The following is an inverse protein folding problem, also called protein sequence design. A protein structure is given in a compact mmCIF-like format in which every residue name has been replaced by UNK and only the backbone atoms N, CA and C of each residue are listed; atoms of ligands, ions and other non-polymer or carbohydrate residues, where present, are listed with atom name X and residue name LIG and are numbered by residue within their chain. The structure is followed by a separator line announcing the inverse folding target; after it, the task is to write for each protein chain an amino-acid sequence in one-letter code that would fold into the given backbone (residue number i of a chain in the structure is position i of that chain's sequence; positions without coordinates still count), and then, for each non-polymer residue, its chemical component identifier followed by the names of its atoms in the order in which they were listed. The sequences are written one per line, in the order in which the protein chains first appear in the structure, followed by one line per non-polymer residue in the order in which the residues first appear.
data_IF_202249901795
#
_entry.id   IF_202249901795
#
_cell.length_a   1.000
_cell.length_b   1.000
_cell.length_c   1.000
_cell.angle_alpha   90.00
_cell.angle_beta   90.00
_cell.angle_gamma   90.00
#
_symmetry.space_group_name_H-M   'P 1'
#
loop_
_entity.id
_entity.type
_entity.pdbx_description
1 polymer ?
#
# COMPACT_ATOMS: atom_id res chain seq x y z
N UNK A 1 43.70 23.63 -6.55
CA UNK A 1 42.54 23.16 -6.09
C UNK A 1 42.10 21.81 -6.77
N UNK A 2 42.73 20.80 -6.03
CA UNK A 2 42.37 18.99 -6.74
C UNK A 2 41.36 18.79 -6.68
N UNK A 3 40.59 18.02 -7.81
CA UNK A 3 39.47 17.66 -7.85
C UNK A 3 39.42 16.29 -7.52
N UNK A 4 38.81 16.26 -6.49
CA UNK A 4 38.83 14.40 -6.20
C UNK A 4 37.37 14.28 -7.15
N UNK A 5 37.37 13.44 -7.85
CA UNK A 5 36.66 12.80 -8.63
C UNK A 5 36.16 11.33 -7.47
N UNK A 6 34.81 11.15 -6.80
CA UNK A 6 34.49 10.57 -6.11
C UNK A 6 33.85 8.48 -7.21
N UNK A 7 34.64 8.05 -7.75
CA UNK A 7 34.38 6.83 -8.57
C UNK A 7 33.70 6.10 -7.20
N UNK A 8 31.95 5.71 -7.71
CA UNK A 8 31.09 5.15 -6.84
C UNK A 8 31.29 3.88 -7.81
N UNK A 9 32.32 2.63 -7.21
CA UNK A 9 31.80 1.38 -7.32
C UNK A 9 30.58 0.66 -6.95
N UNK A 10 29.55 0.55 -7.52
CA UNK A 10 28.42 -0.02 -7.65
C UNK A 10 29.42 -2.24 -7.59
N UNK A 11 28.98 -2.44 -6.35
CA UNK A 11 29.38 -3.47 -6.61
C UNK A 11 28.34 -4.29 -6.99
N UNK A 12 27.71 -4.98 -7.94
CA UNK A 12 26.48 -5.54 -8.29
C UNK A 12 26.62 -7.07 -8.05
N UNK A 13 26.90 -7.66 -6.93
CA UNK A 13 26.26 -9.18 -6.69
C UNK A 13 25.66 -9.73 -7.09
N UNK A 14 25.65 -10.49 -8.52
CA UNK A 14 24.85 -11.54 -8.99
C UNK A 14 24.18 -12.47 -8.35
N UNK A 15 22.94 -12.00 -7.39
CA UNK A 15 22.86 -13.51 -6.75
C UNK A 15 21.82 -14.39 -8.48
N UNK A 16 22.39 -15.58 -8.24
CA UNK A 16 22.17 -16.41 -9.20
C UNK A 16 20.73 -16.85 -9.03
N UNK A 17 19.74 -17.00 -9.01
CA UNK A 17 17.93 -17.73 -9.17
C UNK A 17 18.36 -18.96 -9.62
N UNK A 18 18.68 -20.27 -8.89
CA UNK A 18 18.45 -21.30 -9.44
C UNK A 18 16.75 -21.44 -9.86
N UNK A 19 16.74 -22.31 -11.01
CA UNK A 19 15.31 -22.28 -11.41
C UNK A 19 14.70 -23.55 -10.00
N UNK A 20 13.62 -23.05 -9.68
CA UNK A 20 12.50 -23.99 -8.83
C UNK A 20 12.12 -24.86 -9.70
N UNK A 21 13.23 -25.93 -10.57
CA UNK A 21 12.39 -26.80 -11.28
C UNK A 21 11.34 -27.55 -10.68
N UNK A 22 9.85 -27.49 -11.22
CA UNK A 22 9.01 -27.99 -10.66
C UNK A 22 9.12 -29.86 -10.34
N UNK A 23 9.03 -30.07 -8.96
CA UNK A 23 9.80 -31.25 -9.03
C UNK A 23 8.26 -32.10 -9.12
N UNK A 24 8.93 -33.42 -9.58
CA UNK A 24 8.14 -34.21 -10.35
C UNK A 24 7.32 -34.82 -8.88
N UNK A 25 6.05 -34.92 -9.01
CA UNK A 25 5.46 -35.64 -7.56
C UNK A 25 5.43 -36.89 -7.32
N UNK A 26 6.27 -38.07 -8.30
CA UNK A 26 6.78 -39.67 -8.38
C UNK A 26 8.40 -39.27 -7.81
N UNK A 27 9.07 -38.03 -7.24
CA UNK A 27 10.67 -37.90 -7.07
C UNK A 27 10.17 -38.80 -5.57
N UNK A 28 11.77 -39.26 -5.40
CA UNK A 28 11.42 -40.47 -4.05
C UNK A 28 12.29 -38.92 -2.98
N UNK A 29 12.28 -38.66 -2.06
CA UNK A 29 12.64 -37.90 -0.91
C UNK A 29 13.75 -38.56 -0.49
N UNK A 30 15.69 -37.93 -0.63
CA UNK A 30 15.59 -38.79 -0.20
C UNK A 30 16.42 -38.78 1.77
N UNK A 31 16.88 -39.95 2.07
CA UNK A 31 16.71 -39.76 4.27
C UNK A 31 17.64 -38.42 4.37
N UNK A 32 18.78 -37.84 3.77
CA UNK A 32 19.17 -36.72 4.28
C UNK A 32 18.13 -35.49 4.02
N UNK A 33 17.33 -35.29 3.33
CA UNK A 33 16.21 -34.31 3.29
C UNK A 33 15.40 -34.01 4.19
N UNK A 34 15.90 -32.68 4.83
CA UNK A 34 15.09 -31.90 5.87
C UNK A 34 13.79 -32.33 6.59
N UNK A 35 13.26 -32.27 5.51
CA UNK A 35 11.69 -32.84 5.71
C UNK A 35 11.70 -34.43 6.25
N UNK A 36 12.23 -35.55 5.50
CA UNK A 36 12.24 -36.84 6.50
C UNK A 36 12.99 -36.81 8.00
N UNK A 37 13.98 -35.92 8.21
CA UNK A 37 14.07 -35.87 9.17
C UNK A 37 13.08 -35.38 10.44
N UNK A 38 12.72 -34.18 9.73
CA UNK A 38 11.23 -33.68 10.78
C UNK A 38 10.09 -34.43 10.53
N UNK A 39 9.52 -35.71 9.47
CA UNK A 39 9.02 -36.33 9.73
C UNK A 39 9.08 -37.36 10.48
N UNK A 40 10.51 -37.65 10.53
CA UNK A 40 11.35 -39.05 12.10
C UNK A 40 10.57 -38.10 13.48
N UNK A 41 11.11 -36.95 13.38
CA UNK A 41 11.01 -36.32 14.71
C UNK A 41 9.56 -36.37 15.20
N UNK A 42 8.28 -36.17 14.69
CA UNK A 42 6.89 -35.97 14.61
C UNK A 42 6.58 -37.84 14.80
N UNK A 43 7.32 -38.48 14.41
CA UNK A 43 6.93 -40.23 14.52
C UNK A 43 7.10 -40.50 16.11
N UNK A 44 8.93 -40.11 16.31
CA UNK A 44 9.02 -39.98 17.75
C UNK A 44 8.52 -39.24 18.99
N UNK A 45 7.66 -38.25 18.29
CA UNK A 45 6.73 -37.53 19.36
C UNK A 45 5.70 -38.51 19.15
N UNK A 46 5.12 -39.46 18.71
CA UNK A 46 3.92 -39.88 18.45
C UNK A 46 2.74 -39.17 17.97
N UNK A 47 3.05 -38.17 17.62
CA UNK A 47 2.07 -37.25 16.42
C UNK A 47 1.94 -38.23 15.14
N UNK A 48 2.63 -38.73 14.65
CA UNK A 48 2.56 -39.57 13.12
C UNK A 48 3.14 -41.18 13.54
N UNK A 49 1.55 -41.78 13.23
CA UNK A 49 1.66 -43.19 13.21
C UNK A 49 2.56 -43.51 12.05
N UNK A 50 3.68 -44.30 11.88
CA UNK A 50 4.61 -44.73 10.95
C UNK A 50 3.28 -45.84 9.56
N UNK A 51 3.93 -46.55 8.87
CA UNK A 51 3.82 -47.62 8.40
C UNK A 51 2.85 -48.70 9.07
N UNK A 52 1.68 -48.97 8.33
CA UNK A 52 1.13 -50.07 8.65
C UNK A 52 1.20 -50.95 9.64
N UNK A 53 2.73 -51.36 9.47
CA UNK A 53 3.46 -52.41 10.35
C UNK A 53 3.98 -51.87 11.60
N UNK A 54 3.97 -50.55 11.66
CA UNK A 54 4.39 -49.12 13.10
C UNK A 54 5.41 -49.35 13.05
N UNK A 55 5.90 -49.64 11.38
CA UNK A 55 7.72 -48.80 11.91
C UNK A 55 7.64 -47.80 10.37
N UNK A 56 8.39 -47.01 10.98
CA UNK A 56 9.58 -45.86 9.87
C UNK A 56 10.75 -46.65 9.47
N UNK A 57 10.37 -46.54 7.83
CA UNK A 57 11.90 -47.37 7.36
C UNK A 57 12.31 -45.79 7.50
N UNK A 58 13.32 -45.55 8.45
CA UNK A 58 14.63 -44.59 8.23
C UNK A 58 15.84 -44.59 7.02
N UNK A 59 15.88 -45.63 6.41
CA UNK A 59 16.60 -46.01 5.61
C UNK A 59 16.21 -46.37 4.25
N UNK A 60 14.71 -46.05 3.87
CA UNK A 60 14.89 -46.14 2.74
C UNK A 60 14.10 -44.68 2.03
N UNK A 61 14.40 -44.50 0.79
CA UNK A 61 13.72 -43.59 -0.17
C UNK A 61 12.29 -43.47 0.35
N UNK A 62 11.64 -42.22 0.74
CA UNK A 62 10.14 -42.02 0.53
C UNK A 62 9.88 -41.61 -0.34
N UNK A 63 8.80 -42.11 -1.14
CA UNK A 63 7.82 -41.10 -2.21
C UNK A 63 7.54 -39.69 -1.44
N UNK A 64 7.40 -38.77 -2.48
CA UNK A 64 6.54 -36.96 -1.96
C UNK A 64 5.33 -37.53 -1.35
N UNK A 65 4.19 -38.37 -2.36
CA UNK A 65 2.77 -38.46 -1.72
C UNK A 65 2.62 -39.55 -0.61
N UNK A 66 4.10 -40.45 -0.03
CA UNK A 66 4.06 -40.86 1.26
C UNK A 66 4.75 -39.93 2.30
N UNK A 67 5.20 -38.76 1.79
CA UNK A 67 5.89 -37.86 2.79
C UNK A 67 4.68 -37.63 3.48
N UNK A 68 3.72 -37.20 2.34
CA UNK A 68 2.58 -36.17 2.46
C UNK A 68 1.41 -37.17 3.14
N UNK A 69 0.99 -38.18 2.81
CA UNK A 69 0.16 -38.87 3.57
C UNK A 69 0.02 -38.58 5.29
N UNK A 70 1.61 -38.66 5.57
CA UNK A 70 2.49 -38.81 7.16
C UNK A 70 2.39 -37.84 7.50
N UNK A 71 2.41 -36.59 6.84
CA UNK A 71 2.31 -35.08 7.30
C UNK A 71 0.66 -34.62 7.55
N UNK A 72 -0.18 -35.68 6.51
CA UNK A 72 -1.89 -35.50 6.57
C UNK A 72 -1.98 -35.69 8.29
N UNK A 73 -1.21 -36.87 8.48
CA UNK A 73 -1.48 -37.65 9.85
C UNK A 73 -1.07 -36.68 11.19
N UNK A 74 -0.22 -35.58 10.95
CA UNK A 74 0.22 -35.04 12.01
C UNK A 74 -0.75 -33.70 11.86
N UNK A 75 -0.89 -33.28 10.60
CA UNK A 75 -2.20 -32.06 10.59
C UNK A 75 -3.37 -32.59 11.46
N UNK A 76 -3.77 -33.73 11.23
CA UNK A 76 -5.01 -34.40 12.19
C UNK A 76 -5.04 -33.97 13.24
N UNK A 77 -3.80 -34.74 13.81
CA UNK A 77 -3.56 -34.95 15.40
C UNK A 77 -2.61 -33.52 15.98
N UNK A 78 -2.33 -32.26 15.74
CA UNK A 78 -1.93 -31.18 15.74
C UNK A 78 -2.58 -30.56 16.99
N UNK A 79 -3.52 -30.93 17.65
CA UNK A 79 -4.65 -30.48 18.51
C UNK A 79 -3.51 -30.51 19.75
N UNK A 80 -2.68 -31.58 20.27
CA UNK A 80 -1.61 -31.72 21.22
C UNK A 80 -0.65 -31.75 21.05
N UNK A 81 -0.43 -30.86 20.36
CA UNK A 81 1.39 -30.70 19.72
C UNK A 81 1.32 -29.19 20.35
N UNK A 82 3.44 -29.49 20.70
CA UNK A 82 4.04 -28.21 20.90
C UNK A 82 4.08 -27.17 20.53
N UNK A 83 4.21 -25.97 20.29
CA UNK A 83 4.68 -24.55 19.45
C UNK A 83 5.90 -25.12 18.48
N UNK A 84 6.69 -25.58 18.86
CA UNK A 84 7.91 -26.53 17.68
C UNK A 84 7.81 -27.06 16.81
N UNK A 85 6.58 -28.26 17.66
CA UNK A 85 6.47 -29.22 16.69
C UNK A 85 5.32 -28.89 15.88
N UNK A 86 4.40 -27.77 16.16
CA UNK A 86 3.24 -27.23 15.09
C UNK A 86 3.99 -26.60 14.06
N UNK A 87 5.28 -25.74 14.51
CA UNK A 87 5.94 -24.64 13.28
C UNK A 87 6.95 -26.18 12.52
N UNK A 88 7.13 -27.44 13.15
CA UNK A 88 7.40 -27.99 11.82
C UNK A 88 6.39 -28.83 10.85
N UNK A 89 5.09 -29.00 11.42
CA UNK A 89 4.28 -29.34 11.00
C UNK A 89 3.74 -28.08 9.86
N UNK A 90 3.25 -27.22 10.28
CA UNK A 90 3.27 -25.80 9.06
C UNK A 90 4.60 -25.72 8.04
N UNK A 91 5.78 -26.15 8.62
CA UNK A 91 6.68 -25.97 7.44
C UNK A 91 6.62 -27.46 6.32
N UNK A 92 6.64 -28.61 6.71
CA UNK A 92 5.81 -29.60 6.26
C UNK A 92 4.76 -29.42 5.36
N UNK A 93 3.72 -28.72 5.63
CA UNK A 93 2.58 -28.23 5.01
C UNK A 93 2.84 -27.61 3.78
N UNK A 94 3.60 -26.49 4.13
CA UNK A 94 3.97 -25.63 2.72
C UNK A 94 4.56 -26.37 2.17
N UNK A 95 5.58 -27.16 2.39
CA UNK A 95 6.60 -27.81 1.31
C UNK A 95 5.59 -28.93 0.24
N UNK A 96 4.63 -29.63 0.97
CA UNK A 96 3.91 -30.56 0.49
C UNK A 96 2.56 -30.05 0.32
N UNK A 97 2.31 -28.91 -0.11
CA UNK A 97 0.88 -28.67 -0.21
C UNK A 97 0.30 -28.61 -1.43
N UNK A 98 1.09 -29.03 -2.43
CA UNK A 98 0.55 -29.92 -3.77
C UNK A 98 0.00 -31.49 -3.35
N UNK A 99 0.50 -32.07 -3.17
CA UNK A 99 0.39 -33.26 -2.63
C UNK A 99 -0.44 -33.39 -1.77
N UNK A 100 -0.82 -32.92 -1.01
CA UNK A 100 -1.76 -32.76 0.47
C UNK A 100 -2.96 -32.60 -0.30
N UNK A 101 -3.30 -31.61 -1.24
CA UNK A 101 -4.37 -31.10 -2.39
C UNK A 101 -4.85 -32.38 -3.15
N UNK A 102 -3.58 -32.90 -3.66
CA UNK A 102 -4.18 -33.84 -4.40
C UNK A 102 -4.94 -35.19 -3.76
N UNK A 103 -4.35 -35.30 -2.21
CA UNK A 103 -5.34 -35.60 -1.36
C UNK A 103 -6.36 -35.80 -0.88
N UNK A 104 -7.02 -34.72 -1.06
CA UNK A 104 -7.96 -34.17 -0.43
C UNK A 104 -8.02 -33.47 0.41
N UNK A 105 -6.51 -33.70 1.10
CA UNK A 105 -6.37 -32.97 2.37
C UNK A 105 -6.59 -31.24 2.61
N UNK A 106 -7.57 -30.36 2.90
CA UNK A 106 -8.05 -29.28 3.33
C UNK A 106 -6.56 -28.61 4.35
N UNK A 107 -5.73 -27.15 3.79
CA UNK A 107 -4.92 -26.96 4.67
C UNK A 107 -5.85 -25.76 5.32
N UNK A 108 -6.62 -24.85 4.95
CA UNK A 108 -7.50 -24.21 5.54
C UNK A 108 -7.84 -23.87 6.63
N UNK A 109 -7.40 -24.86 7.99
CA UNK A 109 -7.08 -25.08 9.28
C UNK A 109 -6.38 -24.60 9.94
N UNK A 110 -5.10 -25.29 8.57
CA UNK A 110 -3.60 -24.86 9.21
C UNK A 110 -3.34 -23.06 9.88
N UNK A 111 -3.92 -22.26 8.63
CA UNK A 111 -4.09 -20.76 8.57
C UNK A 111 -4.80 -20.38 9.97
N UNK A 112 -5.40 -21.13 10.42
CA UNK A 112 -6.39 -20.16 11.57
C UNK A 112 -5.83 -20.59 12.74
N UNK A 113 -5.10 -21.23 12.74
CA UNK A 113 -3.63 -21.96 14.25
C UNK A 113 -2.59 -21.16 13.97
N UNK A 114 -2.19 -20.56 12.83
CA UNK A 114 -0.70 -19.68 12.96
C UNK A 114 -1.25 -18.04 13.33
N UNK A 115 -2.21 -17.99 14.79
CA UNK A 115 -2.56 -16.88 15.07
C UNK A 115 -3.20 -16.31 13.73
N UNK A 116 -4.33 -15.58 14.30
CA UNK A 116 -5.35 -14.89 13.99
C UNK A 116 -4.87 -13.59 13.14
N UNK A 117 -3.42 -13.29 13.24
CA UNK A 117 -2.68 -12.08 12.85
C UNK A 117 -1.78 -12.32 11.56
N UNK A 118 -2.26 -11.96 10.18
CA UNK A 118 -1.32 -11.49 9.41
C UNK A 118 -0.87 -10.18 8.97
N UNK A 119 0.78 -10.58 9.33
CA UNK A 119 1.74 -9.36 8.58
C UNK A 119 2.03 -8.89 7.75
N UNK A 120 2.13 -7.65 7.29
CA UNK A 120 2.94 -7.70 5.92
C UNK A 120 3.45 -6.12 6.20
N UNK A 121 3.96 -5.43 5.26
CA UNK A 121 4.62 -4.33 4.85
C UNK A 121 5.05 -4.19 3.83
N UNK A 122 5.47 -1.87 3.85
CA UNK A 122 6.38 -1.51 3.26
C UNK A 122 7.20 -0.31 3.24
N UNK A 123 8.63 -0.96 2.47
CA UNK A 123 9.62 0.18 2.77
C UNK A 123 9.81 1.10 1.44
N UNK A 124 9.70 2.50 1.66
CA UNK A 124 9.98 3.34 0.29
C UNK A 124 11.59 3.84 0.78
N UNK A 125 12.13 4.15 -0.24
CA UNK A 125 13.44 5.00 -0.15
C UNK A 125 12.98 6.13 -1.14
N UNK A 126 13.15 7.51 -0.60
CA UNK A 126 12.76 8.43 -1.61
C UNK A 126 13.59 9.56 -1.79
N UNK A 127 14.43 9.97 -3.05
CA UNK A 127 14.95 11.15 -3.13
C UNK A 127 14.04 12.28 -4.10
N UNK A 128 14.18 13.04 -3.64
CA UNK A 128 13.34 14.50 -3.99
C UNK A 128 14.10 15.39 -4.14
N UNK A 129 14.08 16.32 -5.68
CA UNK A 129 15.29 17.08 -5.44
C UNK A 129 14.35 18.32 -6.56
N UNK A 130 15.01 19.89 -6.38
CA UNK A 130 14.43 20.96 -6.98
C UNK A 130 15.17 22.06 -7.59
N UNK A 131 14.88 22.73 -8.71
CA UNK A 131 16.21 23.34 -8.86
C UNK A 131 15.46 24.90 -8.12
N UNK A 132 14.35 25.06 -7.64
CA UNK A 132 13.97 26.66 -6.79
C UNK A 132 14.17 25.64 -5.40
N UNK A 133 14.93 26.57 -4.22
CA UNK A 133 14.64 26.48 -3.01
C UNK A 133 13.84 26.79 -2.17
N UNK A 134 12.87 26.09 -1.22
CA UNK A 134 11.98 26.24 -0.59
C UNK A 134 10.73 25.26 -0.51
N UNK A 135 10.88 23.88 -1.81
CA UNK A 135 10.13 23.27 -2.40
C UNK A 135 9.75 22.11 -1.01
N UNK A 136 10.90 22.01 0.14
CA UNK A 136 10.96 21.26 0.76
C UNK A 136 10.71 22.04 2.13
N UNK A 137 10.06 22.92 2.35
CA UNK A 137 10.13 23.54 3.79
C UNK A 137 11.34 24.08 4.07
N UNK A 138 12.91 23.60 3.65
CA UNK A 138 14.13 24.02 4.21
C UNK A 138 14.72 24.89 2.93
N UNK A 139 15.70 25.14 3.42
CA UNK A 139 17.06 26.10 2.37
C UNK A 139 17.71 24.65 1.56
N UNK A 140 17.26 24.08 1.45
CA UNK A 140 17.56 22.89 0.40
C UNK A 140 16.99 22.86 -0.53
N UNK A 141 18.00 22.29 -1.64
CA UNK A 141 17.26 21.99 -3.01
C UNK A 141 16.89 20.01 -3.20
N UNK A 142 17.20 19.46 -2.04
CA UNK A 142 17.04 18.20 -2.14
C UNK A 142 16.94 17.41 -0.75
N UNK A 143 16.34 16.12 -1.31
CA UNK A 143 15.91 15.48 0.50
C UNK A 143 16.06 14.11 0.21
N UNK A 144 16.71 13.29 0.91
CA UNK A 144 16.02 11.95 1.15
C UNK A 144 15.54 11.38 2.07
N UNK A 145 14.48 10.86 1.59
CA UNK A 145 13.49 10.39 3.16
C UNK A 145 13.28 8.83 3.00
N UNK A 146 12.90 8.18 3.88
CA UNK A 146 12.35 6.93 4.02
C UNK A 146 11.11 6.62 4.38
N UNK A 147 10.43 5.80 4.45
CA UNK A 147 8.93 5.46 4.74
C UNK A 147 9.05 3.90 5.10
N UNK A 148 8.88 3.21 6.51
CA UNK A 148 8.73 1.82 6.94
C UNK A 148 6.99 1.60 7.11
N UNK A 149 6.33 0.88 7.24
CA UNK A 149 5.32 0.38 7.61
C UNK A 149 4.77 -0.89 7.92
N UNK A 150 4.31 -1.33 8.88
CA UNK A 150 4.04 -2.99 9.37
C UNK A 150 2.65 -2.62 9.78
N UNK A 151 1.96 -4.10 9.04
CA UNK A 151 0.31 -3.72 9.27
C UNK A 151 -0.23 -4.93 9.92
N UNK A 152 -0.80 -5.22 10.65
CA UNK A 152 -1.40 -6.50 11.57
C UNK A 152 -2.82 -6.34 11.08
N UNK A 153 -2.95 -7.13 10.63
CA UNK A 153 -4.52 -7.74 9.58
C UNK A 153 -5.04 -8.52 10.78
N UNK A 154 -6.10 -9.10 11.78
CA UNK A 154 -6.72 -9.54 12.38
C UNK A 154 -7.65 -10.28 12.26
N UNK A 155 -8.67 -11.40 12.15
CA UNK A 155 -9.90 -11.93 12.44
C UNK A 155 -10.43 -11.92 13.41
N UNK A 156 -11.61 -11.03 14.25
CA UNK A 156 -11.69 -10.79 15.74
C UNK A 156 -12.71 -12.40 15.83
N UNK A 157 -13.88 -12.38 14.66
CA UNK A 157 -14.92 -13.13 14.22
C UNK A 157 -15.00 -13.55 12.91
N UNK A 158 -16.07 -14.36 12.62
CA UNK A 158 -16.38 -14.25 11.34
C UNK A 158 -16.82 -13.07 10.16
N UNK A 159 -17.04 -12.37 10.50
CA UNK A 159 -17.44 -10.96 9.85
C UNK A 159 -16.59 -9.89 10.65
N UNK A 160 -15.83 -9.85 11.32
CA UNK A 160 -15.26 -9.26 12.21
C UNK A 160 -13.80 -8.75 12.48
N UNK A 161 -13.21 -7.98 11.35
CA UNK A 161 -11.55 -7.99 11.36
C UNK A 161 -11.47 -6.47 11.93
N UNK A 162 -9.68 -6.96 12.66
CA UNK A 162 -9.22 -5.31 13.27
C UNK A 162 -7.60 -5.31 12.41
N UNK A 163 -7.46 -3.98 11.88
CA UNK A 163 -6.63 -3.58 11.04
C UNK A 163 -5.57 -2.32 12.05
N UNK A 164 -4.34 -3.08 12.52
CA UNK A 164 -3.14 -1.57 12.95
C UNK A 164 -2.13 -1.94 11.85
N UNK A 165 -1.86 -0.40 11.69
CA UNK A 165 -0.57 -0.44 11.04
C UNK A 165 0.02 0.89 11.18
N UNK A 166 1.57 0.66 11.50
CA UNK A 166 2.26 1.38 12.29
C UNK A 166 3.15 1.80 11.70
N UNK A 167 3.59 3.09 11.08
CA UNK A 167 4.33 3.96 10.16
C UNK A 167 5.94 4.80 10.99
N UNK A 168 6.67 4.58 10.12
CA UNK A 168 7.66 5.55 10.30
C UNK A 168 7.26 7.32 10.28
N UNK A 169 7.79 8.37 10.88
CA UNK A 169 7.37 9.61 10.78
C UNK A 169 5.61 9.66 11.38
N UNK A 170 5.51 10.96 10.94
CA UNK A 170 4.35 11.75 11.60
C UNK A 170 3.32 12.83 10.93
N UNK A 171 2.70 13.47 11.16
CA UNK A 171 1.99 14.33 10.25
C UNK A 171 2.76 15.60 9.89
N UNK A 172 4.14 15.43 10.18
CA UNK A 172 5.21 16.15 9.48
C UNK A 172 6.33 15.54 8.18
N UNK A 173 5.77 14.43 8.09
CA UNK A 173 6.00 14.18 7.01
C UNK A 173 7.03 12.52 7.56
N UNK A 174 7.64 11.87 6.38
CA UNK A 174 8.60 11.35 6.27
C UNK A 174 10.19 11.53 7.31
N UNK A 175 10.68 10.45 8.12
CA UNK A 175 12.27 10.66 8.09
C UNK A 175 12.96 10.72 7.19
N UNK A 176 14.56 11.58 7.42
CA UNK A 176 15.15 11.87 6.59
C UNK A 176 16.39 11.17 7.26
N UNK A 177 17.16 10.88 6.10
CA UNK A 177 18.41 10.23 6.17
C UNK A 177 19.26 11.21 6.85
N UNK A 178 20.11 10.75 7.91
CA UNK A 178 21.36 11.41 8.35
C UNK A 178 20.65 13.11 9.47
N UNK A 179 18.73 12.54 9.59
CA UNK A 179 18.62 13.36 10.66
C UNK A 179 17.98 12.90 11.65
N UNK A 180 18.55 12.86 13.00
CA UNK A 180 18.06 11.82 14.09
C UNK A 180 16.92 12.45 15.10
N UNK A 181 15.86 13.57 14.69
CA UNK A 181 15.43 14.03 15.48
C UNK A 181 14.28 14.12 15.21
N UNK A 182 13.67 13.32 14.04
CA UNK A 182 12.17 12.75 13.59
C UNK A 182 12.34 11.14 13.40
N UNK A 183 12.70 10.15 14.30
CA UNK A 183 12.67 9.06 14.53
C UNK A 183 10.80 8.43 14.98
N UNK A 184 9.90 9.38 14.86
CA UNK A 184 8.71 9.15 15.39
C UNK A 184 8.27 8.02 14.73
N UNK A 185 7.13 7.03 15.54
CA UNK A 185 6.69 5.96 15.16
C UNK A 185 4.91 6.76 15.36
N UNK A 186 4.38 7.01 14.26
CA UNK A 186 2.82 6.40 14.51
C UNK A 186 1.60 5.48 14.02
N UNK A 187 0.78 5.47 14.18
CA UNK A 187 -0.21 4.76 13.94
C UNK A 187 -1.11 5.28 12.68
N UNK A 188 -0.69 4.66 11.67
CA UNK A 188 -1.17 4.93 10.29
C UNK A 188 -3.40 4.49 9.75
N UNK A 189 -3.42 3.26 10.65
CA UNK A 189 -4.58 2.70 10.70
C UNK A 189 -5.02 2.18 12.04
N UNK A 190 -5.52 2.40 12.61
CA UNK A 190 -6.29 1.66 13.70
C UNK A 190 -7.96 1.57 13.48
N UNK A 191 -8.11 0.28 13.00
CA UNK A 191 -9.53 0.17 12.79
C UNK A 191 -10.41 -1.27 13.19
N UNK A 192 -11.53 -1.18 12.95
CA UNK A 192 -12.57 -2.39 13.26
C UNK A 192 -13.27 -2.54 12.10
N UNK A 193 -13.30 -3.22 11.55
CA UNK A 193 -14.08 -3.53 9.93
C UNK A 193 -15.34 -4.87 10.82
N UNK A 194 -16.09 -4.46 10.51
CA UNK A 194 -17.76 -5.47 10.10
C UNK A 194 -18.24 -5.54 8.82
N UNK A 195 -18.40 -6.45 8.58
CA UNK A 195 -18.98 -6.95 7.32
C UNK A 195 -20.66 -7.55 8.03
N UNK A 196 -21.53 -6.47 7.73
CA UNK A 196 -22.85 -7.53 7.68
C UNK A 196 -23.26 -8.64 6.36
N UNK A 197 -22.63 -8.67 5.76
CA UNK A 197 -22.91 -8.96 4.25
C UNK A 197 -21.97 -9.16 3.30
N UNK A 198 -22.05 -9.46 2.42
CA UNK A 198 -21.13 -9.43 1.37
C UNK A 198 -20.98 -8.14 0.31
N UNK A 199 -22.36 -7.99 0.56
CA UNK A 199 -21.59 -5.69 -0.03
C UNK A 199 -21.41 -4.54 0.80
N UNK A 200 -22.07 -5.12 2.48
CA UNK A 200 -22.14 -3.93 2.78
C UNK A 200 -21.35 -4.22 4.34
N UNK A 201 -20.23 -3.05 4.22
CA UNK A 201 -19.24 -3.20 5.50
C UNK A 201 -19.34 -1.64 6.19
N UNK A 202 -19.31 -1.91 7.44
CA UNK A 202 -18.88 -1.25 8.42
C UNK A 202 -17.04 -0.86 8.98
N UNK A 203 -16.57 0.25 9.10
CA UNK A 203 -15.49 0.89 9.62
C UNK A 203 -15.19 1.82 10.45
N UNK A 204 -15.08 1.25 11.61
CA UNK A 204 -14.68 2.44 12.90
C UNK A 204 -13.26 2.63 13.36
N UNK A 205 -12.96 4.23 13.32
CA UNK A 205 -11.80 4.01 13.85
C UNK A 205 -10.51 4.82 12.96
N UNK A 206 -9.46 4.56 12.89
CA UNK A 206 -8.34 5.34 12.39
C UNK A 206 -8.26 4.34 10.67
N UNK A 207 -9.21 4.52 9.35
CA UNK A 207 -8.83 3.76 8.60
C UNK A 207 -8.97 4.98 7.18
N UNK A 208 -8.52 4.38 6.09
CA UNK A 208 -8.40 4.75 4.87
C UNK A 208 -9.47 5.68 4.08
N UNK A 209 -9.22 6.14 3.85
CA UNK A 209 -10.29 6.97 3.02
C UNK A 209 -9.25 7.59 1.58
N UNK A 210 -10.11 7.11 0.64
CA UNK A 210 -10.01 7.89 -0.93
C UNK A 210 -10.69 8.38 -1.55
N UNK A 211 -10.43 9.42 -2.03
CA UNK A 211 -11.39 10.25 -2.23
C UNK A 211 -10.92 10.29 -3.89
N UNK A 212 -12.19 9.85 -5.20
CA UNK A 212 -11.95 9.66 -6.94
C UNK A 212 -10.60 8.90 -6.94
N UNK A 213 -9.75 9.33 -7.74
CA UNK A 213 -8.46 8.87 -8.21
C UNK A 213 -7.21 9.25 -7.49
N UNK A 214 -7.75 9.94 -6.39
CA UNK A 214 -6.56 10.50 -5.03
C UNK A 214 -6.00 11.85 -5.40
N UNK A 215 -6.19 12.70 -6.17
CA UNK A 215 -5.95 13.71 -6.58
C UNK A 215 -6.27 14.27 -5.19
N UNK A 216 -7.62 14.54 -4.60
CA UNK A 216 -7.93 15.41 -3.27
C UNK A 216 -7.84 14.82 -2.13
N UNK A 217 -7.45 13.44 -1.66
CA UNK A 217 -7.63 12.42 -0.83
C UNK A 217 -6.88 11.35 -0.99
N UNK A 218 -5.40 10.65 -0.61
CA UNK A 218 -5.22 9.68 -1.24
C UNK A 218 -4.89 8.44 -0.24
N UNK A 219 -5.77 7.85 0.08
CA UNK A 219 -5.83 6.68 1.12
C UNK A 219 -5.11 6.86 2.37
N UNK A 220 -5.09 8.21 3.00
CA UNK A 220 -4.38 8.43 3.82
C UNK A 220 -5.18 8.49 4.85
N UNK A 221 -4.81 8.68 6.16
CA UNK A 221 -6.24 8.59 8.01
C UNK A 221 -7.02 9.29 7.56
N UNK A 222 -8.14 8.41 7.78
CA UNK A 222 -9.57 9.18 8.33
C UNK A 222 -10.07 8.54 9.30
N UNK A 223 -9.95 9.31 10.56
CA UNK A 223 -10.51 9.06 11.61
C UNK A 223 -12.22 9.24 12.09
N UNK A 224 -13.20 8.38 12.26
CA UNK A 224 -14.24 7.98 12.37
C UNK A 224 -14.95 6.85 11.67
N UNK A 225 -16.14 7.14 11.50
CA UNK A 225 -16.89 5.81 10.64
C UNK A 225 -17.46 6.11 9.46
N UNK A 226 -17.11 4.69 8.23
CA UNK A 226 -17.52 4.54 6.93
C UNK A 226 -18.09 3.42 7.14
N UNK A 227 -19.30 3.43 6.40
CA UNK A 227 -20.25 2.88 5.61
C UNK A 227 -20.02 2.85 4.41
N UNK A 228 -19.92 1.25 3.90
CA UNK A 228 -19.45 0.95 2.41
C UNK A 228 -20.79 0.13 2.12
N UNK A 229 -21.24 0.42 0.98
CA UNK A 229 -22.06 -0.92 0.31
C UNK A 229 -21.86 -0.80 -0.96
N UNK A 230 -22.19 -2.42 -1.65
CA UNK A 230 -21.43 -2.43 -2.92
C UNK A 230 -23.13 -3.53 -3.86
N UNK A 231 -23.58 -2.13 -4.83
CA UNK A 231 -24.08 -3.04 -5.93
C UNK A 231 -24.05 -3.34 -7.09
N UNK A 232 -23.73 -4.40 -7.43
CA UNK A 232 -23.33 -5.02 -8.76
C UNK A 232 -21.92 -4.63 -8.98
N UNK A 233 -21.88 -3.53 -9.88
CA UNK A 233 -20.59 -2.40 -10.24
C UNK A 233 -20.33 -0.89 -9.49
N UNK A 234 -22.06 -0.77 -8.76
CA UNK A 234 -21.54 0.53 -8.15
C UNK A 234 -21.36 0.54 -6.71
N UNK A 235 -20.47 1.18 -6.31
CA UNK A 235 -19.99 1.15 -5.02
C UNK A 235 -20.36 2.60 -4.26
N UNK A 236 -21.50 2.57 -3.04
CA UNK A 236 -21.45 4.20 -2.47
C UNK A 236 -20.41 3.81 -0.80
N UNK A 237 -20.05 5.06 -0.69
CA UNK A 237 -19.56 5.41 0.61
C UNK A 237 -20.34 6.50 1.28
N UNK A 238 -20.66 6.42 2.57
CA UNK A 238 -20.62 7.33 2.78
C UNK A 238 -19.78 7.28 4.73
N UNK A 239 -19.35 8.40 5.20
CA UNK A 239 -18.02 8.62 6.75
C UNK A 239 -18.64 9.80 6.87
N UNK A 240 -18.56 10.02 8.31
CA UNK A 240 -18.44 10.90 9.08
C UNK A 240 -16.96 10.80 10.04
N UNK A 241 -16.33 11.83 10.00
CA UNK A 241 -15.23 12.28 10.73
C UNK A 241 -13.94 13.08 10.07
N UNK A 242 -12.70 12.59 10.18
CA UNK A 242 -11.70 13.90 10.21
C UNK A 242 -11.15 13.19 9.34
N UNK A 243 -10.42 14.39 8.24
CA UNK A 243 -9.31 13.61 7.21
C UNK A 243 -7.57 14.30 8.64
N UNK A 244 -7.31 13.46 8.69
CA UNK A 244 -6.20 13.44 9.81
C UNK A 244 -4.99 14.55 8.98
N UNK A 245 -5.04 14.80 7.93
CA UNK A 245 -3.62 14.93 6.46
C UNK A 245 -4.36 16.62 6.28
N UNK A 246 -6.06 17.11 7.03
CA UNK A 246 -6.48 18.59 6.87
C UNK A 246 -5.58 19.55 7.57
N UNK A 247 -4.95 19.40 8.46
CA UNK A 247 -3.70 20.04 9.02
C UNK A 247 -2.31 20.74 8.30
N UNK A 248 -2.14 19.77 7.26
CA UNK A 248 -1.02 19.69 6.54
C UNK A 248 -1.45 20.89 5.61
N UNK A 249 -2.29 20.85 5.01
CA UNK A 249 -2.89 21.43 3.92
C UNK A 249 -2.90 22.96 4.03
N UNK A 250 -3.00 23.66 5.43
CA UNK A 250 -3.92 24.84 6.05
C UNK A 250 -2.38 25.72 6.31
N UNK A 251 -0.78 25.19 6.62
CA UNK A 251 0.32 25.75 6.08
C UNK A 251 0.61 26.63 5.40
N UNK A 252 0.36 27.74 5.52
CA UNK A 252 1.32 28.71 3.97
C UNK A 252 2.46 28.09 3.79
N UNK A 253 2.95 27.84 2.49
CA UNK A 253 4.36 28.14 1.90
C UNK A 253 4.95 28.85 1.74
N UNK A 254 4.90 29.89 2.49
CA UNK A 254 5.40 31.09 2.42
C UNK A 254 4.64 31.96 3.12
N UNK A 255 5.37 32.95 3.86
CA UNK A 255 4.70 34.05 4.47
C UNK A 255 3.91 35.58 3.96
N UNK A 256 4.44 35.19 2.50
CA UNK A 256 4.03 35.95 1.93
C UNK A 256 2.70 35.12 0.79
N UNK A 257 2.38 34.15 1.27
CA UNK A 257 1.30 33.39 0.57
C UNK A 257 -0.36 34.27 0.69
N UNK A 258 -1.19 34.40 -0.63
CA UNK A 258 -2.22 35.27 -0.06
C UNK A 258 -3.43 34.06 -0.53
N UNK A 259 -2.81 32.51 0.29
CA UNK A 259 -4.27 31.71 0.41
C UNK A 259 -4.65 31.98 1.08
N UNK A 260 -6.29 32.15 1.45
CA UNK A 260 -7.25 31.80 2.20
C UNK A 260 -7.08 30.37 2.91
N UNK A 261 -6.89 30.36 4.30
CA UNK A 261 -7.36 29.57 4.95
C UNK A 261 -8.45 29.09 4.76
N UNK A 262 -8.85 27.54 4.05
CA UNK A 262 -9.83 27.01 4.28
C UNK A 262 -10.79 26.96 5.87
N UNK A 263 -9.57 26.21 6.43
CA UNK A 263 -9.44 26.41 7.94
C UNK A 263 -9.71 27.46 8.69
N UNK A 264 -9.92 28.09 8.98
CA UNK A 264 -9.74 29.60 9.64
C UNK A 264 -9.76 28.63 11.01
N UNK A 265 -8.76 29.18 11.78
CA UNK A 265 -8.40 29.13 13.45
C UNK A 265 -8.87 27.79 14.05
N UNK A 266 -7.93 26.71 13.35
CA UNK A 266 -8.21 25.67 13.94
C UNK A 266 -7.25 25.87 15.57
N UNK A 267 -7.44 26.11 16.69
CA UNK A 267 -7.69 25.55 17.82
C UNK A 267 -6.44 23.93 17.65
N UNK A 268 -5.98 23.53 18.17
CA UNK A 268 -5.17 22.48 18.64
C UNK A 268 -6.20 21.52 19.30
N UNK A 269 -7.24 21.83 20.02
CA UNK A 269 -8.07 21.31 20.47
C UNK A 269 -9.63 20.77 20.56
N UNK A 270 -10.07 21.01 18.40
CA UNK A 270 -10.83 20.86 18.05
C UNK A 270 -10.52 20.02 16.53
N UNK A 271 -11.33 19.03 16.32
CA UNK A 271 -11.15 18.09 14.78
C UNK A 271 -12.15 18.31 14.01
N UNK A 272 -11.39 19.38 13.21
CA UNK A 272 -12.40 19.63 11.93
C UNK A 272 -13.18 18.24 10.89
N UNK A 273 -14.54 18.22 11.11
CA UNK A 273 -15.18 17.39 10.69
C UNK A 273 -15.70 17.31 9.31
N UNK A 274 -16.03 16.00 8.28
CA UNK A 274 -16.97 15.93 7.03
C UNK A 274 -17.37 14.66 7.44
N UNK A 275 -18.75 14.73 6.52
CA UNK A 275 -19.69 13.93 6.25
C UNK A 275 -19.11 13.45 4.37
N UNK A 276 -18.75 12.35 4.40
CA UNK A 276 -18.17 12.16 3.08
C UNK A 276 -19.35 11.44 2.24
N UNK A 277 -19.81 11.55 1.14
CA UNK A 277 -20.46 10.39 0.16
C UNK A 277 -19.73 10.49 -1.49
N UNK A 278 -19.81 9.34 -1.28
CA UNK A 278 -18.81 8.81 -2.72
C UNK A 278 -19.43 7.66 -3.12
N UNK A 279 -19.80 7.98 -4.82
CA UNK A 279 -20.52 7.11 -5.20
C UNK A 279 -19.14 6.45 -6.49
N UNK A 280 -18.41 5.51 -6.64
CA UNK A 280 -18.02 5.21 -7.83
C UNK A 280 -18.59 4.21 -8.48
N UNK A 281 -18.87 4.44 -9.91
CA UNK A 281 -19.17 3.39 -10.47
C UNK A 281 -18.54 2.59 -11.97
N UNK A 282 -18.40 1.39 -12.04
CA UNK A 282 -17.35 0.34 -12.62
C UNK A 282 -18.02 0.11 -14.03
N UNK A 283 -18.34 1.28 -15.47
CA UNK A 283 -19.41 0.76 -16.30
C UNK A 283 -18.81 -0.61 -17.14
N UNK A 284 -17.34 -1.03 -17.13
CA UNK A 284 -16.79 -2.39 -17.57
C UNK A 284 -15.47 -2.13 -16.89
N UNK A 285 -15.10 -3.10 -17.58
CA UNK A 285 -13.56 -4.02 -16.83
C UNK A 285 -12.46 -2.22 -17.28
N UNK A 286 -13.16 -1.65 -18.15
CA UNK A 286 -11.98 -0.38 -18.73
C UNK A 286 -12.63 1.13 -18.16
N UNK A 287 -13.67 1.40 -17.75
CA UNK A 287 -14.18 2.39 -17.42
C UNK A 287 -14.66 2.65 -16.04
N UNK A 288 -13.99 3.52 -15.51
CA UNK A 288 -14.80 3.22 -14.07
C UNK A 288 -14.72 5.02 -14.11
N UNK A 289 -15.91 5.64 -13.22
CA UNK A 289 -15.79 6.47 -13.01
C UNK A 289 -16.35 6.94 -11.30
N UNK A 290 -15.80 7.79 -10.77
CA UNK A 290 -16.37 8.46 -9.02
C UNK A 290 -16.66 10.13 -9.04
N UNK A 291 -17.83 9.45 -8.39
CA UNK A 291 -18.31 11.36 -7.23
C UNK A 291 -18.13 11.36 -6.57
N UNK A 292 -17.66 12.46 -5.85
CA UNK A 292 -17.82 12.72 -4.35
C UNK A 292 -18.51 13.79 -4.25
N UNK A 293 -18.86 14.07 -2.34
CA UNK A 293 -19.75 15.30 -2.28
C UNK A 293 -19.18 14.99 -0.43
N UNK A 294 -18.25 16.75 -0.24
CA UNK A 294 -17.76 16.37 1.34
C UNK A 294 -18.14 17.52 2.10
N UNK A 295 -19.04 17.33 2.96
CA UNK A 295 -20.18 17.99 3.69
C UNK A 295 -19.11 18.80 5.02
N UNK A 296 -18.59 20.18 4.65
CA UNK A 296 -18.38 20.66 5.70
C UNK A 296 -19.22 19.96 7.34
N UNK A 297 -18.48 20.14 8.57
CA UNK A 297 -18.99 20.32 9.60
C UNK A 297 -18.68 20.84 10.73
N UNK A 298 -17.81 20.69 11.37
CA UNK A 298 -17.14 20.91 12.55
C UNK A 298 -15.67 21.96 12.42
N UNK A 299 -15.76 22.97 11.97
CA UNK A 299 -14.71 24.32 12.09
C UNK A 299 -14.63 24.16 10.72
N UNK A 300 -15.24 23.41 9.71
CA UNK A 300 -15.09 23.60 8.12
C UNK A 300 -16.18 24.39 7.73
N UNK A 301 -16.11 25.82 7.12
CA UNK A 301 -17.33 26.34 6.57
C UNK A 301 -17.51 26.48 5.37
N UNK A 302 -17.10 25.11 4.67
CA UNK A 302 -17.36 25.00 3.03
C UNK A 302 -17.55 23.48 2.76
N UNK A 303 -18.52 23.44 1.76
CA UNK A 303 -18.26 22.24 1.31
C UNK A 303 -17.17 21.98 0.06
N UNK A 304 -16.90 20.37 -0.45
CA UNK A 304 -15.84 19.93 -1.22
C UNK A 304 -17.09 19.28 -2.31
N UNK A 305 -16.62 19.30 -3.67
CA UNK A 305 -17.32 18.36 -4.70
C UNK A 305 -16.02 17.94 -5.79
N UNK A 306 -15.82 16.87 -6.40
CA UNK A 306 -15.21 16.37 -7.09
C UNK A 306 -15.74 14.93 -8.06
N UNK A 307 -15.40 14.70 -9.18
CA UNK A 307 -15.03 13.66 -10.08
C UNK A 307 -13.97 13.60 -10.55
N UNK A 308 -13.77 11.74 -10.94
CA UNK A 308 -13.07 11.35 -11.31
C UNK A 308 -13.34 10.35 -12.67
N UNK A 309 -12.37 10.21 -13.11
CA UNK A 309 -12.55 8.80 -14.46
C UNK A 309 -11.13 8.34 -14.45
N UNK A 310 -11.57 6.83 -14.74
CA UNK A 310 -10.43 6.26 -15.09
C UNK A 310 -10.92 5.01 -16.43
N UNK A 311 -10.00 5.41 -17.59
CA UNK A 311 -10.51 5.16 -18.66
C UNK A 311 -9.03 4.01 -19.47
N UNK A 312 -9.46 3.16 -19.29
CA UNK A 312 -8.25 1.78 -20.19
C UNK A 312 -8.74 2.13 -21.91
N UNK A 313 -8.07 2.28 -22.68
CA UNK A 313 -8.49 2.87 -24.32
C UNK A 313 -8.14 1.59 -25.00
N UNK A 314 -7.11 1.03 -24.89
CA UNK A 314 -6.18 -0.32 -24.67
C UNK A 314 -5.60 -0.96 -23.86
N UNK A 315 -5.10 -1.63 -24.72
CA UNK A 315 -4.72 -2.95 -23.65
C UNK A 315 -3.28 -2.37 -22.37
N UNK A 316 -2.64 -1.37 -23.20
CA UNK A 316 -1.48 -0.64 -22.63
C UNK A 316 -1.80 1.13 -22.38
N UNK A 317 -3.23 1.49 -23.52
CA UNK A 317 -2.62 2.65 -23.24
C UNK A 317 -4.43 3.38 -22.29
N UNK A 318 -4.20 4.16 -21.14
CA UNK A 318 -4.77 4.37 -20.28
C UNK A 318 -5.22 6.02 -20.25
N UNK A 319 -6.12 6.61 -20.13
CA UNK A 319 -6.88 7.82 -19.53
C UNK A 319 -6.88 8.33 -18.38
N UNK A 320 -6.78 9.08 -17.54
CA UNK A 320 -7.50 9.82 -16.11
C UNK A 320 -7.23 11.14 -16.08
N UNK A 321 -8.38 11.23 -15.15
CA UNK A 321 -8.28 12.22 -14.73
C UNK A 321 -9.12 12.64 -12.86
N UNK A 322 -8.79 13.98 -12.91
CA UNK A 322 -9.78 14.17 -11.56
C UNK A 322 -10.33 15.92 -11.12
N UNK A 323 -11.23 16.00 -11.09
CA UNK A 323 -11.54 17.55 -10.55
C UNK A 323 -12.07 17.70 -9.30
N UNK A 324 -11.88 18.83 -8.52
CA UNK A 324 -12.75 18.89 -7.13
C UNK A 324 -12.58 20.53 -7.13
N UNK A 325 -13.60 20.88 -6.12
CA UNK A 325 -13.37 22.37 -5.74
C UNK A 325 -14.21 22.59 -4.46
N UNK A 326 -13.99 23.40 -4.02
CA UNK A 326 -14.49 23.98 -2.55
C UNK A 326 -15.22 25.25 -2.79
N UNK A 327 -16.65 24.99 -2.29
CA UNK A 327 -18.00 25.74 -2.59
C UNK A 327 -17.44 27.43 -2.28
N UNK A 328 -17.66 27.35 -1.84
CA UNK A 328 -17.72 28.95 -0.90
C UNK A 328 -16.24 29.88 -1.21
N UNK A 329 -15.15 29.55 -1.66
CA UNK A 329 -14.18 29.97 -1.90
C UNK A 329 -14.05 30.53 -3.26
N UNK A 330 -13.11 31.37 -3.94
CA UNK A 330 -12.71 31.46 -5.03
C UNK A 330 -11.28 31.20 -5.19
N UNK A 331 -11.19 30.77 -6.54
CA UNK A 331 -9.81 29.95 -6.99
C UNK A 331 -9.39 28.79 -6.55
N UNK A 332 -10.60 28.00 -5.77
CA UNK A 332 -10.23 26.76 -5.09
C UNK A 332 -10.54 25.47 -5.80
N UNK A 333 -9.89 25.35 -6.97
CA UNK A 333 -10.36 24.86 -7.89
C UNK A 333 -9.45 23.33 -8.36
N UNK A 334 -8.60 22.30 -8.04
CA UNK A 334 -7.48 21.92 -8.49
C UNK A 334 -7.98 20.36 -9.63
N UNK A 335 -7.21 20.16 -10.75
CA UNK A 335 -7.53 19.11 -11.72
C UNK A 335 -6.35 18.58 -12.00
N UNK A 336 -6.44 17.41 -12.64
CA UNK A 336 -5.10 16.52 -13.22
C UNK A 336 -6.05 15.75 -14.32
N UNK A 337 -5.15 15.71 -15.53
CA UNK A 337 -5.16 14.66 -16.49
C UNK A 337 -4.35 14.41 -16.96
N UNK A 338 -4.52 12.81 -17.04
CA UNK A 338 -3.09 12.17 -17.62
C UNK A 338 -3.07 10.68 -18.64
N UNK A 339 -2.46 10.96 -19.63
CA UNK A 339 -1.96 9.70 -20.21
C UNK A 339 -1.30 8.73 -19.61
N UNK A 340 -1.36 7.33 -19.67
CA UNK A 340 -0.39 6.31 -19.19
C UNK A 340 -0.25 5.34 -20.47
N UNK A 341 1.07 4.84 -20.21
CA UNK A 341 1.54 3.62 -21.59
C UNK A 341 2.11 2.56 -20.61
N UNK A 342 1.97 1.31 -20.69
CA UNK A 342 2.62 0.80 -20.19
C UNK A 342 1.05 -0.38 -19.13
N UNK A 343 1.61 -1.42 -18.54
CA UNK A 343 0.95 -2.08 -17.18
C UNK A 343 1.51 -2.26 -16.26
N UNK A 344 2.00 -1.14 -15.50
CA UNK A 344 2.88 -1.33 -14.01
C UNK A 344 1.87 -2.31 -13.03
N UNK A 345 2.63 -3.11 -12.53
CA UNK A 345 1.98 -4.05 -11.14
C UNK A 345 3.64 -4.29 -10.22
N UNK A 346 3.86 -4.17 -9.52
CA UNK A 346 4.61 -4.10 -8.39
C UNK A 346 4.98 -5.76 -8.04
N UNK A 347 3.89 -6.17 -8.12
CA UNK A 347 3.90 -7.92 -7.53
C UNK A 347 4.30 -8.62 -9.04
N UNK A 348 4.33 -8.20 -10.36
CA UNK A 348 4.78 -8.77 -11.53
C UNK A 348 6.43 -8.26 -11.77
N UNK A 349 7.34 -8.82 -12.04
CA UNK A 349 8.24 -8.61 -12.26
C UNK A 349 8.49 -8.35 -13.62
N UNK A 350 9.61 -7.53 -14.14
CA UNK A 350 9.55 -6.75 -15.47
C UNK A 350 8.67 -6.02 -16.21
N UNK A 351 7.41 -5.45 -15.04
CA UNK A 351 6.28 -4.87 -15.28
C UNK A 351 6.76 -3.52 -15.63
N UNK A 352 6.30 -2.39 -16.29
CA UNK A 352 6.75 -0.83 -16.56
C UNK A 352 5.33 -0.40 -16.88
N UNK A 353 5.46 1.25 -16.60
CA UNK A 353 4.53 2.07 -17.27
C UNK A 353 5.32 3.54 -17.12
N UNK A 354 4.56 4.76 -18.76
CA UNK A 354 4.93 5.88 -18.66
C UNK A 354 3.38 6.38 -18.57
N UNK A 355 3.72 7.51 -17.33
CA UNK A 355 2.19 8.66 -17.49
C UNK A 355 2.97 9.65 -17.74
N UNK A 356 2.37 10.65 -18.47
CA UNK A 356 2.55 12.27 -18.40
C UNK A 356 1.27 12.71 -17.72
N UNK A 357 1.13 13.45 -17.08
CA UNK A 357 -0.16 14.47 -16.80
C UNK A 357 0.08 15.82 -16.27
N UNK A 358 -0.96 16.69 -16.37
CA UNK A 358 -0.78 18.03 -16.13
C UNK A 358 -2.01 18.08 -14.99
N UNK A 359 -1.16 19.41 -14.43
CA UNK A 359 -1.84 19.63 -13.03
C UNK A 359 -2.13 21.20 -13.73
N UNK A 360 -3.47 21.27 -12.77
CA UNK A 360 -3.98 22.84 -12.18
C UNK A 360 -4.67 23.54 -10.97
N UNK A 361 -3.88 23.33 -10.00
CA UNK A 361 -4.36 23.96 -8.81
C UNK A 361 -4.37 25.12 -8.82
N UNK A 362 -5.48 25.38 -8.26
CA UNK A 362 -5.39 27.28 -7.95
C UNK A 362 -5.08 27.65 -5.95
N UNK A 363 -4.84 28.33 -5.88
CA UNK A 363 -3.95 29.42 -4.63
C UNK A 363 -4.79 28.28 -3.62
N UNK A 364 -6.03 28.55 -3.68
CA UNK A 364 -6.93 28.12 -2.82
C UNK A 364 -7.16 26.22 -2.85
N UNK A 365 -6.69 25.79 -3.80
CA UNK A 365 -6.79 24.41 -4.08
C UNK A 365 -7.30 23.45 -2.93
N UNK A 366 -8.68 22.61 -3.40
CA UNK A 366 -8.42 21.39 -2.01
C UNK A 366 -8.12 20.16 -2.11
N UNK A 367 -6.93 20.30 -2.56
CA UNK A 367 -5.95 19.38 -2.11
C UNK A 367 -5.17 19.04 -1.20
N UNK A 368 -5.66 18.18 -0.21
CA UNK A 368 -4.92 17.57 1.22
C UNK A 368 -4.13 16.85 1.12
N UNK A 369 -3.87 15.77 0.28
CA UNK A 369 -3.07 15.04 0.19
C UNK A 369 -3.03 14.06 -1.62
N UNK A 370 -1.68 13.83 -2.23
CA UNK A 370 -2.22 13.58 -3.87
C UNK A 370 -1.87 12.19 -3.74
N UNK A 371 -2.11 11.15 -4.71
CA UNK A 371 -1.18 10.50 -4.76
C UNK A 371 -0.30 10.42 -5.82
N UNK A 372 -0.15 11.35 -6.49
CA UNK A 372 0.49 11.77 -7.89
C UNK A 372 1.85 12.11 -7.68
N UNK A 373 2.05 12.53 -6.68
CA UNK A 373 3.43 12.62 -6.64
C UNK A 373 3.95 14.03 -7.14
N UNK A 374 3.33 15.25 -7.14
CA UNK A 374 3.79 16.62 -8.17
C UNK A 374 4.26 17.16 -6.67
N UNK A 375 5.14 18.15 -6.67
CA UNK A 375 5.93 18.90 -5.54
C UNK A 375 5.01 19.90 -4.87
N UNK A 376 3.80 20.30 -5.71
CA UNK A 376 2.68 21.35 -5.23
C UNK A 376 1.45 20.87 -4.99
N UNK A 377 0.78 21.17 -3.86
CA UNK A 377 -0.60 21.06 -3.81
C UNK A 377 -1.50 22.13 -4.26
N UNK A 378 -1.10 23.26 -4.30
CA UNK A 378 -1.94 24.79 -4.46
C UNK A 378 -0.78 25.69 -5.30
N UNK A 379 -1.61 27.10 -5.78
CA UNK A 379 -0.98 27.31 -6.59
C UNK A 379 0.13 27.05 -7.69
N UNK A 380 -0.47 26.31 -8.36
CA UNK A 380 0.79 25.66 -9.38
C UNK A 380 0.37 24.96 -10.36
N UNK A 381 0.94 24.93 -11.46
CA UNK A 381 0.42 24.31 -12.70
C UNK A 381 1.69 23.73 -13.56
N UNK A 382 1.24 22.99 -14.31
CA UNK A 382 2.52 22.00 -14.59
C UNK A 382 2.66 20.51 -15.37
N UNK A 383 3.17 19.60 -15.99
CA UNK A 383 3.69 18.59 -16.49
C UNK A 383 4.12 17.55 -15.18
N UNK A 384 4.01 16.26 -15.16
CA UNK A 384 5.21 15.64 -14.44
C UNK A 384 5.01 13.85 -15.44
N UNK A 385 5.90 13.58 -16.08
CA UNK A 385 5.98 12.97 -16.33
C UNK A 385 6.55 11.34 -15.34
N UNK A 386 6.29 10.15 -15.65
CA UNK A 386 6.79 9.15 -14.28
C UNK A 386 7.16 8.32 -15.30
N UNK A 387 7.75 7.34 -15.12
CA UNK A 387 8.47 5.92 -14.94
C UNK A 387 8.18 4.59 -14.12
N UNK A 388 7.76 3.81 -14.29
CA UNK A 388 7.55 2.82 -12.97
C UNK A 388 8.10 1.28 -13.52
N UNK A 389 8.93 0.94 -13.10
CA UNK A 389 9.44 -0.56 -13.30
C UNK A 389 9.47 -1.54 -12.26
N UNK A 390 9.27 -2.32 -12.38
CA UNK A 390 9.21 -3.70 -10.93
C UNK A 390 10.51 -4.82 -11.48
N UNK A 391 11.23 -4.59 -10.59
CA UNK A 391 12.87 -4.73 -10.86
C UNK A 391 12.54 -6.48 -10.43
N UNK A 392 11.57 -6.90 -9.41
CA UNK A 392 11.30 -7.76 -8.96
C UNK A 392 10.19 -8.15 -8.44
N UNK A 393 9.86 -9.81 -7.93
CA UNK A 393 8.30 -9.45 -7.41
C UNK A 393 8.51 -8.84 -6.16
N UNK A 394 7.70 -7.31 -6.11
CA UNK A 394 7.38 -6.66 -5.11
C UNK A 394 8.27 -5.67 -4.92
N UNK A 395 9.46 -5.57 -5.50
CA UNK A 395 10.63 -4.96 -5.33
C UNK A 395 10.79 -3.43 -7.12
N UNK A 396 10.17 -2.38 -6.47
CA UNK A 396 10.11 -1.32 -8.18
C UNK A 396 11.01 -0.02 -7.75
N UNK A 397 11.05 0.26 -9.09
CA UNK A 397 11.82 1.55 -9.30
C UNK A 397 10.86 2.89 -9.71
N UNK A 398 10.31 3.99 -8.92
CA UNK A 398 9.71 5.06 -9.85
C UNK A 398 10.30 6.05 -9.87
N UNK A 399 10.35 6.70 -10.87
CA UNK A 399 10.89 7.69 -11.47
C UNK A 399 9.95 8.77 -12.35
N UNK A 400 10.10 10.38 -11.29
CA UNK A 400 9.46 11.49 -11.78
C UNK A 400 10.31 12.52 -12.11
N UNK A 401 9.64 13.37 -13.15
CA UNK A 401 10.21 14.80 -14.01
C UNK A 401 9.28 15.81 -13.67
N UNK A 402 9.10 16.52 -12.77
CA UNK A 402 8.15 17.65 -12.72
C UNK A 402 8.80 18.82 -13.81
N UNK A 403 8.05 19.62 -15.10
CA UNK A 403 8.47 20.43 -15.68
C UNK A 403 7.37 21.70 -16.03
N UNK A 404 7.86 22.61 -16.79
CA UNK A 404 6.64 23.77 -16.90
C UNK A 404 5.92 23.97 -15.93
N UNK A 405 6.58 23.91 -14.44
CA UNK A 405 6.26 24.52 -13.41
C UNK A 405 6.04 25.97 -13.10
N UNK A 406 4.25 26.30 -12.84
CA UNK A 406 3.98 27.62 -12.81
C UNK A 406 3.42 28.13 -11.90
N UNK A 407 3.28 29.11 -11.41
CA UNK A 407 2.37 29.17 -10.00
C UNK A 407 1.05 30.12 -11.03
N UNK A 408 0.03 30.31 -10.18
CA UNK A 408 -0.97 30.29 -11.21
C UNK A 408 -0.90 31.57 -11.92
N UNK A 409 -0.07 33.25 -11.30
CA UNK A 409 0.45 34.04 -11.74
C UNK A 409 1.60 33.82 -12.87
N UNK A 410 1.76 32.52 -13.00
CA UNK A 410 2.98 32.17 -14.44
C UNK A 410 4.06 32.04 -14.21
N UNK A 411 4.57 32.72 -12.97
CA UNK A 411 5.71 32.57 -12.11
C UNK A 411 6.37 31.23 -12.22
N UNK A 412 7.80 31.28 -12.79
CA UNK A 412 8.23 29.88 -12.89
C UNK A 412 8.47 29.42 -11.03
N UNK A 413 8.29 27.70 -11.01
CA UNK A 413 8.77 27.13 -9.78
C UNK A 413 9.77 26.14 -10.30
N UNK A 414 10.49 26.51 -11.21
CA UNK A 414 11.63 25.22 -10.92
C UNK A 414 10.73 23.89 -11.94
N UNK A 415 11.91 23.33 -12.38
CA UNK A 415 11.27 21.73 -12.45
C UNK A 415 11.81 20.68 -10.89
N UNK A 416 11.26 19.71 -11.14
CA UNK A 416 10.93 19.38 -9.82
C UNK A 416 10.97 17.64 -10.53
N UNK A 417 12.42 16.53 -9.71
CA UNK A 417 12.45 15.59 -10.25
C UNK A 417 12.36 14.53 -8.62
N UNK A 418 11.66 13.48 -8.77
CA UNK A 418 11.66 12.05 -7.81
C UNK A 418 12.72 10.84 -8.02
N UNK A 419 13.00 10.20 -7.09
CA UNK A 419 13.16 8.79 -7.61
C UNK A 419 12.98 7.86 -6.69
N UNK A 420 12.24 6.91 -6.10
CA UNK A 420 11.83 5.93 -5.38
C UNK A 420 12.48 4.45 -5.59
N UNK A 421 12.13 3.75 -4.20
CA UNK A 421 12.78 2.18 -4.17
C UNK A 421 11.73 2.09 -3.21
N UNK A 422 10.64 0.71 -3.81
CA UNK A 422 9.62 0.45 -3.16
C UNK A 422 9.87 -1.15 -2.95
N UNK A 423 9.40 -1.55 -1.99
CA UNK A 423 9.53 -2.63 -1.39
C UNK A 423 8.02 -2.86 -0.87
N UNK A 424 7.62 -4.50 -0.97
CA UNK A 424 6.45 -5.01 -0.22
C UNK A 424 6.98 -6.16 0.33
N UNK A 425 5.89 -6.49 1.34
CA UNK A 425 6.48 -7.94 2.11
C UNK A 425 5.27 -8.21 2.82
#
# INVERSE_FOLDING_TARGET
MKKKTFSLSILLALLSTAPVLATNPFSDVASDHWAFQSVAALAEANIIKGYPDSTFKGTQNITRYELAQMVGQAIANQKNTTAEQQAIINKLSNEFSSELKALGIRLDNLNEKNGNVKTSGDIRLRYRGSEEKGVFKTNSKSKFDYRARIQFDTNIAKNTSAIIRIRTGNTKGDPEFGNTLNNDIAFDRLAINHKFNTANTISLGRTGLRLGEGLAYSNEPFDGIIFSTKFNTTQLELGYGALTSFYASTFPASKNSKRTKIVPNLSTDENPTLTVIQIRQTFSKNIAVAGYYLVGNQNIDTDFYGVSADIKVAPMLGLSGEWIKAKDFSNATAWVAGISYGNYTLSKANSWDLKLQYFDEDINSPVFTSRFAQAWLYDYKGWLATVDYALDKNLGLSAFYGFGSKNQNGQSLGNYYRAEFNLKF
#
